data_IF_838044443167
#
_entry.id   IF_838044443167
#
_cell.length_a   1.000
_cell.length_b   1.000
_cell.length_c   1.000
_cell.angle_alpha   90.00
_cell.angle_beta   90.00
_cell.angle_gamma   90.00
#
_symmetry.space_group_name_H-M   'P 1'
#
loop_
_entity.id
_entity.type
_entity.pdbx_description
1 polymer ?
#
# COMPACT_ATOMS: atom_id res chain seq x y z
N UNK A 1 14.08 -31.89 8.44
CA UNK A 1 14.47 -30.22 8.91
C UNK A 1 15.41 -30.05 9.23
N UNK A 2 16.37 -29.49 8.68
CA UNK A 2 16.93 -28.64 9.49
C UNK A 2 16.91 -27.34 9.79
N UNK A 3 17.34 -26.73 11.44
CA UNK A 3 17.20 -25.83 12.48
C UNK A 3 18.16 -25.24 12.05
N UNK A 4 18.16 -24.12 12.08
CA UNK A 4 19.23 -22.67 12.12
C UNK A 4 18.63 -22.06 12.80
N UNK A 5 19.38 -21.83 13.77
CA UNK A 5 18.98 -20.74 14.51
C UNK A 5 20.02 -19.30 14.67
N UNK A 6 19.18 -17.99 14.65
CA UNK A 6 20.23 -16.86 14.46
C UNK A 6 20.84 -16.70 16.12
N UNK A 7 22.30 -15.46 15.81
CA UNK A 7 22.94 -15.09 16.99
C UNK A 7 22.11 -14.80 17.76
N UNK A 8 22.25 -15.18 19.41
CA UNK A 8 21.60 -14.82 20.50
C UNK A 8 21.15 -13.74 20.48
N UNK A 9 21.90 -12.48 20.44
CA UNK A 9 22.19 -10.90 20.05
C UNK A 9 21.38 -10.61 19.05
N UNK A 10 20.96 -11.39 18.26
CA UNK A 10 20.03 -10.97 16.77
C UNK A 10 18.31 -11.93 16.62
N UNK A 11 18.23 -12.55 17.74
CA UNK A 11 17.24 -13.40 17.94
C UNK A 11 16.23 -12.72 17.84
N UNK A 12 14.90 -12.78 16.73
CA UNK A 12 13.65 -11.70 17.21
C UNK A 12 12.58 -12.87 17.99
N UNK A 13 12.64 -14.13 17.98
CA UNK A 13 11.72 -15.04 18.12
C UNK A 13 11.03 -15.43 17.23
N UNK A 14 10.93 -14.64 15.88
CA UNK A 14 10.50 -15.43 14.82
C UNK A 14 10.80 -16.86 14.09
N UNK A 15 10.10 -17.15 13.70
CA UNK A 15 10.61 -18.56 12.39
C UNK A 15 10.08 -18.70 11.16
N UNK A 16 10.82 -18.73 10.32
CA UNK A 16 10.40 -19.08 8.91
C UNK A 16 10.15 -20.47 8.14
N UNK A 17 9.24 -21.57 8.01
CA UNK A 17 9.60 -22.80 7.95
C UNK A 17 10.04 -22.17 6.10
N UNK A 18 11.67 -22.72 5.46
CA UNK A 18 11.90 -23.05 4.21
C UNK A 18 11.86 -24.35 3.18
N UNK A 19 10.68 -23.33 2.32
CA UNK A 19 10.40 -24.53 1.33
C UNK A 19 11.10 -24.52 -0.20
N UNK A 20 12.29 -25.18 -0.54
CA UNK A 20 13.15 -24.72 -1.52
C UNK A 20 12.04 -24.89 -2.74
N UNK A 21 12.89 -24.44 -4.18
CA UNK A 21 12.11 -24.97 -5.19
C UNK A 21 12.59 -26.15 -5.92
N UNK A 22 12.05 -26.03 -7.46
CA UNK A 22 12.69 -27.80 -8.19
C UNK A 22 12.06 -28.45 -8.74
N UNK A 23 10.24 -27.81 -8.74
CA UNK A 23 9.26 -28.28 -9.52
C UNK A 23 8.87 -29.83 -9.07
N UNK A 24 9.03 -29.74 -7.77
CA UNK A 24 8.58 -30.90 -7.23
C UNK A 24 9.09 -32.49 -7.60
N UNK A 25 10.71 -31.86 -8.10
CA UNK A 25 11.49 -33.23 -8.82
C UNK A 25 12.91 -33.12 -7.97
N UNK A 26 12.81 -32.05 -7.74
CA UNK A 26 14.53 -32.02 -6.87
C UNK A 26 14.00 -31.20 -5.51
N UNK A 27 14.99 -30.61 -5.04
CA UNK A 27 15.09 -29.33 -3.75
C UNK A 27 16.61 -28.69 -4.33
N UNK A 28 15.82 -27.60 -4.63
CA UNK A 28 17.22 -26.03 -4.71
C UNK A 28 17.69 -26.12 -3.01
N UNK A 29 18.56 -27.01 -2.80
CA UNK A 29 19.08 -27.28 -1.74
C UNK A 29 19.56 -26.18 -0.79
N UNK A 30 20.46 -25.70 -1.61
CA UNK A 30 21.68 -24.50 -1.11
C UNK A 30 21.12 -23.27 -1.59
N UNK A 31 20.62 -22.77 -2.45
CA UNK A 31 20.02 -21.25 -3.34
C UNK A 31 18.64 -21.20 -2.75
N UNK A 32 17.94 -21.97 -2.67
CA UNK A 32 16.49 -21.44 -2.17
C UNK A 32 15.98 -22.54 -0.30
N UNK A 33 17.31 -22.60 -0.17
CA UNK A 33 17.24 -23.26 1.40
C UNK A 33 18.64 -22.77 2.14
N UNK A 34 19.68 -23.31 2.53
CA UNK A 34 20.71 -22.63 3.27
C UNK A 34 21.21 -21.51 2.84
N UNK A 35 21.21 -21.12 1.97
CA UNK A 35 21.63 -19.37 1.82
C UNK A 35 20.55 -18.43 2.27
N UNK A 36 19.06 -19.18 2.45
CA UNK A 36 17.86 -18.51 3.05
C UNK A 36 17.80 -18.60 4.42
N UNK A 37 18.46 -19.30 4.98
CA UNK A 37 18.45 -19.55 6.81
C UNK A 37 19.61 -19.05 6.84
N UNK A 38 20.58 -18.45 6.24
CA UNK A 38 21.47 -17.59 6.60
C UNK A 38 21.15 -16.13 6.58
N UNK A 39 20.50 -15.98 5.38
CA UNK A 39 19.30 -14.66 5.33
C UNK A 39 18.82 -14.24 6.51
N UNK A 40 17.88 -15.47 6.46
CA UNK A 40 16.68 -15.34 7.61
C UNK A 40 17.71 -14.91 9.06
N UNK A 41 18.85 -15.48 9.78
CA UNK A 41 18.98 -15.16 10.84
C UNK A 41 19.91 -14.41 10.92
N UNK A 42 20.36 -13.80 9.80
CA UNK A 42 21.05 -12.64 9.80
C UNK A 42 20.02 -11.24 10.19
N UNK A 43 18.80 -11.38 9.68
CA UNK A 43 17.77 -10.48 10.50
C UNK A 43 16.77 -10.93 11.38
N UNK A 44 17.51 -11.79 12.13
CA UNK A 44 17.06 -12.26 13.23
C UNK A 44 15.93 -13.54 13.59
N UNK A 45 15.68 -14.19 12.50
CA UNK A 45 14.46 -15.17 12.15
C UNK A 45 15.25 -16.40 12.21
N UNK A 46 15.23 -17.46 13.04
CA UNK A 46 14.99 -18.82 13.12
C UNK A 46 14.41 -19.34 11.27
N UNK A 47 15.16 -20.19 10.97
CA UNK A 47 14.91 -20.81 9.80
C UNK A 47 15.05 -22.09 10.32
N UNK A 48 13.95 -23.09 9.49
CA UNK A 48 13.76 -24.34 9.33
C UNK A 48 13.48 -24.85 8.27
N UNK A 49 14.82 -25.17 7.64
CA UNK A 49 14.82 -25.54 6.11
C UNK A 49 14.13 -27.11 5.51
N UNK A 50 13.17 -27.00 5.23
CA UNK A 50 12.69 -28.56 4.68
C UNK A 50 12.88 -29.42 3.47
N UNK A 51 13.38 -30.27 3.93
CA UNK A 51 13.26 -31.47 2.98
C UNK A 51 11.85 -32.43 2.67
N UNK A 52 11.49 -31.75 1.92
CA UNK A 52 10.23 -32.29 1.65
C UNK A 52 10.40 -33.63 0.67
N UNK A 53 8.96 -33.75 0.20
CA UNK A 53 8.88 -35.12 -0.35
C UNK A 53 8.72 -34.68 -1.59
N UNK A 54 9.91 -35.16 -2.71
CA UNK A 54 9.85 -34.77 -4.30
C UNK A 54 9.88 -35.75 -4.96
N UNK A 55 10.10 -35.61 -6.33
CA UNK A 55 9.08 -36.95 -7.51
C UNK A 55 7.78 -36.68 -6.92
N UNK A 56 7.11 -36.08 -6.53
CA UNK A 56 5.63 -36.20 -6.97
C UNK A 56 4.89 -35.69 -8.21
N UNK A 57 5.99 -35.35 -9.07
CA UNK A 57 5.39 -35.33 -10.54
C UNK A 57 5.09 -36.74 -11.06
N UNK A 58 5.71 -37.96 -10.55
CA UNK A 58 5.30 -39.06 -11.01
C UNK A 58 4.53 -40.13 -10.34
N UNK A 59 4.46 -39.64 -8.74
CA UNK A 59 3.40 -40.38 -7.75
C UNK A 59 2.20 -39.86 -8.01
N UNK A 60 1.29 -39.90 -9.06
CA UNK A 60 0.26 -39.23 -8.94
C UNK A 60 -0.93 -39.33 -7.66
N UNK A 61 -0.82 -38.98 -6.54
CA UNK A 61 -1.68 -39.04 -5.89
C UNK A 61 -2.99 -38.37 -6.03
N UNK A 62 -3.80 -38.56 -6.72
CA UNK A 62 -5.01 -38.22 -6.26
C UNK A 62 -5.95 -38.65 -5.08
N UNK A 63 -5.68 -37.47 -3.97
CA UNK A 63 -6.05 -37.63 -3.22
C UNK A 63 -7.54 -37.01 -3.07
N UNK A 64 -8.73 -37.38 -3.60
CA UNK A 64 -9.63 -36.97 -3.60
C UNK A 64 -10.56 -38.05 -4.53
N UNK A 65 -11.55 -39.18 -4.07
CA UNK A 65 -12.91 -39.00 -5.09
C UNK A 65 -13.59 -38.07 -6.05
N UNK A 66 -12.47 -36.79 -5.53
CA UNK A 66 -13.76 -35.77 -6.38
C UNK A 66 -12.93 -34.98 -7.47
N UNK A 67 -11.86 -35.66 -7.95
CA UNK A 67 -11.89 -35.49 -9.29
C UNK A 67 -11.35 -33.55 -9.45
N UNK A 68 -10.85 -33.11 -8.28
CA UNK A 68 -10.17 -32.09 -8.47
C UNK A 68 -9.06 -31.56 -8.73
N UNK A 69 -8.34 -31.74 -9.60
CA UNK A 69 -6.37 -31.01 -9.85
C UNK A 69 -5.23 -32.15 -8.99
N UNK A 70 -4.86 -33.08 -9.90
CA UNK A 70 -3.49 -33.02 -9.98
C UNK A 70 -2.81 -32.32 -9.16
N UNK A 71 -2.69 -32.78 -8.10
CA UNK A 71 -2.07 -31.65 -6.58
C UNK A 71 -0.61 -32.30 -6.42
N UNK A 72 0.30 -31.99 -7.63
CA UNK A 72 1.78 -32.94 -7.25
C UNK A 72 2.04 -32.03 -5.64
N UNK A 73 1.53 -31.07 -5.29
CA UNK A 73 2.51 -30.33 -3.64
C UNK A 73 1.24 -31.19 -2.57
N UNK A 74 0.60 -32.20 -3.04
CA UNK A 74 -0.18 -32.85 -1.80
C UNK A 74 0.91 -33.45 -0.73
N UNK A 75 1.84 -34.31 -1.11
CA UNK A 75 2.96 -34.68 -0.64
C UNK A 75 3.85 -33.53 0.23
N UNK A 76 4.52 -32.49 -0.11
CA UNK A 76 5.13 -31.59 0.14
C UNK A 76 4.42 -30.31 1.08
N UNK A 77 2.76 -30.28 1.06
CA UNK A 77 1.99 -29.49 1.63
C UNK A 77 1.91 -30.40 3.12
N UNK A 78 1.55 -31.76 2.94
CA UNK A 78 1.50 -32.27 4.09
C UNK A 78 2.84 -32.45 4.97
N UNK A 79 3.62 -32.28 4.34
CA UNK A 79 5.45 -32.13 4.84
C UNK A 79 5.73 -31.00 5.77
N UNK A 80 5.15 -29.60 5.04
CA UNK A 80 4.68 -28.74 5.55
C UNK A 80 4.08 -28.29 6.73
N UNK A 81 2.57 -28.91 6.74
CA UNK A 81 1.97 -28.70 7.64
C UNK A 81 2.78 -29.51 8.92
N UNK A 82 2.98 -30.69 8.82
CA UNK A 82 3.79 -31.45 9.91
C UNK A 82 4.79 -30.85 10.39
N UNK A 83 5.93 -30.11 9.54
CA UNK A 83 7.28 -29.46 9.99
C UNK A 83 6.51 -27.70 10.82
N UNK A 84 5.51 -27.51 10.32
CA UNK A 84 4.72 -26.24 11.41
C UNK A 84 4.33 -26.53 12.40
N UNK A 85 3.57 -27.84 12.66
CA UNK A 85 3.75 -27.74 13.83
C UNK A 85 4.83 -28.46 15.11
N UNK A 86 5.75 -29.24 14.01
CA UNK A 86 6.57 -29.63 14.82
C UNK A 86 7.32 -28.21 15.29
N UNK A 87 7.30 -27.43 14.25
CA UNK A 87 8.59 -26.20 14.92
C UNK A 87 7.62 -25.53 15.95
N UNK A 88 6.10 -25.42 16.12
CA UNK A 88 5.78 -24.72 16.86
C UNK A 88 5.67 -25.71 18.19
N UNK A 89 6.02 -27.08 18.42
CA UNK A 89 5.86 -27.80 19.77
C UNK A 89 7.47 -27.53 20.18
N UNK A 90 8.35 -27.39 19.10
CA UNK A 90 9.67 -27.51 20.02
C UNK A 90 9.95 -25.68 20.35
N UNK A 91 8.85 -24.76 20.11
CA UNK A 91 9.01 -22.92 20.33
C UNK A 91 9.24 -22.69 21.26
N UNK A 92 9.49 -23.45 22.74
CA UNK A 92 10.29 -22.87 24.05
C UNK A 92 11.74 -23.58 23.84
N UNK A 93 11.90 -24.68 23.35
CA UNK A 93 13.37 -25.10 23.02
C UNK A 93 14.01 -24.11 22.14
N UNK A 94 13.55 -23.64 21.17
CA UNK A 94 13.74 -22.91 20.42
C UNK A 94 14.01 -21.16 20.81
N UNK A 95 13.54 -20.89 21.77
CA UNK A 95 13.14 -19.36 22.00
C UNK A 95 12.34 -18.98 20.85
N UNK A 96 11.46 -19.44 19.94
CA UNK A 96 10.51 -18.89 19.45
C UNK A 96 9.33 -18.65 20.06
N UNK A 97 9.10 -17.39 19.20
CA UNK A 97 7.14 -16.94 19.54
C UNK A 97 6.39 -18.05 18.87
N UNK A 98 5.29 -18.73 19.27
CA UNK A 98 4.66 -19.68 18.34
C UNK A 98 3.45 -18.88 17.45
N UNK A 99 3.21 -17.53 17.40
CA UNK A 99 2.74 -16.74 17.06
C UNK A 99 3.36 -15.71 15.98
N UNK A 100 4.74 -16.59 15.96
CA UNK A 100 5.38 -15.70 14.66
C UNK A 100 6.05 -16.37 14.22
N UNK A 101 5.55 -17.58 13.72
CA UNK A 101 6.07 -18.75 12.75
C UNK A 101 5.79 -18.22 11.11
N UNK A 102 6.07 -17.82 10.22
CA UNK A 102 5.81 -18.07 9.06
C UNK A 102 6.66 -19.16 8.46
N UNK A 103 5.73 -19.11 7.13
CA UNK A 103 6.50 -20.30 5.62
C UNK A 103 7.13 -19.19 4.34
N UNK A 104 7.86 -19.68 4.04
CA UNK A 104 8.97 -18.85 2.99
C UNK A 104 8.82 -20.31 1.56
N UNK A 105 8.56 -20.02 0.55
CA UNK A 105 8.92 -21.02 -0.29
C UNK A 105 9.01 -20.54 -1.91
N UNK A 106 9.81 -20.87 -2.70
CA UNK A 106 10.20 -20.98 -4.24
C UNK A 106 9.52 -21.42 -4.92
N UNK A 107 9.05 -21.25 -6.04
CA UNK A 107 8.46 -21.91 -7.31
C UNK A 107 7.59 -23.11 -6.50
N UNK A 108 7.70 -24.39 -6.58
CA UNK A 108 7.09 -25.25 -6.15
C UNK A 108 6.79 -25.26 -4.72
N UNK A 109 8.16 -24.76 -3.91
CA UNK A 109 8.29 -24.57 -2.49
C UNK A 109 7.08 -23.38 -2.62
N UNK A 110 7.21 -22.48 -3.13
CA UNK A 110 5.96 -21.13 -2.93
C UNK A 110 5.17 -21.58 -3.57
N UNK A 111 4.64 -22.60 -4.08
CA UNK A 111 2.84 -23.31 -4.49
C UNK A 111 2.73 -24.17 -3.57
N UNK A 112 3.98 -24.74 -2.58
CA UNK A 112 3.86 -25.47 -1.07
C UNK A 112 3.47 -24.59 0.17
N UNK A 113 4.46 -23.45 0.06
CA UNK A 113 4.30 -21.89 1.08
C UNK A 113 2.74 -21.49 0.95
N UNK A 114 2.42 -21.60 -0.24
CA UNK A 114 1.27 -20.44 -0.81
C UNK A 114 -0.06 -21.77 0.23
N UNK A 115 0.02 -22.95 -0.80
CA UNK A 115 -0.67 -23.80 0.33
C UNK A 115 -0.86 -24.17 1.29
N UNK A 116 0.03 -24.34 2.47
CA UNK A 116 -0.27 -24.04 4.03
C UNK A 116 -0.91 -23.07 4.37
N UNK A 117 -0.70 -21.68 4.18
CA UNK A 117 -1.30 -20.86 4.48
C UNK A 117 -2.44 -21.05 3.77
N UNK A 118 -2.97 -20.81 3.15
CA UNK A 118 -4.62 -21.37 2.27
C UNK A 118 -5.24 -22.51 3.10
N UNK A 119 -5.05 -23.34 3.13
CA UNK A 119 -5.23 -24.65 4.06
C UNK A 119 -5.11 -24.66 5.61
N UNK A 120 -4.76 -23.81 5.94
CA UNK A 120 -4.47 -23.84 7.53
C UNK A 120 -4.74 -24.73 8.62
N UNK A 121 -6.37 -24.64 8.15
CA UNK A 121 -6.96 -25.81 9.27
C UNK A 121 -7.31 -26.80 8.88
N UNK A 122 -7.11 -27.13 7.95
CA UNK A 122 -7.34 -28.58 7.20
C UNK A 122 -6.13 -29.59 6.76
N UNK A 123 -5.64 -30.12 8.00
CA UNK A 123 -4.42 -31.09 7.92
C UNK A 123 -4.91 -32.59 7.03
N UNK A 124 -3.63 -32.65 6.02
CA UNK A 124 -4.29 -33.47 4.70
C UNK A 124 -3.70 -34.56 5.31
N UNK A 125 -3.45 -35.52 6.50
CA UNK A 125 -3.17 -36.73 6.99
C UNK A 125 -3.20 -36.51 8.63
N UNK A 126 -3.71 -38.15 8.70
CA UNK A 126 -3.97 -38.50 9.96
C UNK A 126 -2.97 -38.02 11.40
N UNK A 127 -3.33 -37.68 12.08
CA UNK A 127 -2.19 -37.46 13.50
C UNK A 127 -1.59 -38.48 13.78
N UNK A 128 -0.43 -38.26 13.54
CA UNK A 128 0.95 -38.96 14.40
C UNK A 128 1.29 -38.99 15.43
N UNK A 129 1.48 -37.89 15.94
CA UNK A 129 1.68 -37.85 17.19
C UNK A 129 1.67 -36.43 18.27
N UNK A 130 2.20 -36.05 19.45
CA UNK A 130 1.94 -35.06 20.07
C UNK A 130 2.02 -33.94 19.61
N UNK A 131 3.19 -33.71 18.63
CA UNK A 131 3.33 -32.49 18.04
C UNK A 131 2.25 -32.06 16.92
N UNK A 132 1.61 -33.07 16.66
CA UNK A 132 -0.07 -32.50 15.33
C UNK A 132 -1.01 -31.79 16.74
N UNK A 133 -1.02 -31.71 17.75
CA UNK A 133 -1.57 -31.16 18.72
C UNK A 133 -1.67 -29.59 18.55
N UNK A 134 -0.60 -29.04 17.87
CA UNK A 134 0.28 -27.75 18.04
C UNK A 134 -0.42 -27.61 16.60
N UNK A 135 -1.27 -26.29 16.38
CA UNK A 135 -1.39 -26.10 14.69
C UNK A 135 -0.58 -26.14 13.62
N UNK A 136 -1.28 -26.14 12.29
CA UNK A 136 -0.18 -26.58 11.69
C UNK A 136 -0.32 -25.12 9.96
N UNK A 137 -1.05 -24.08 10.85
CA UNK A 137 -1.03 -22.73 10.40
C UNK A 137 -0.04 -21.71 10.31
N UNK A 138 0.48 -21.52 9.53
CA UNK A 138 1.24 -20.25 8.70
C UNK A 138 0.87 -18.80 9.72
N UNK A 139 1.49 -18.15 10.47
CA UNK A 139 1.02 -16.87 10.64
C UNK A 139 1.35 -15.85 9.47
N UNK A 140 2.26 -16.46 8.92
CA UNK A 140 2.51 -14.99 7.75
C UNK A 140 2.97 -15.68 6.10
N UNK A 141 2.77 -15.80 4.97
CA UNK A 141 3.69 -16.65 3.77
C UNK A 141 4.63 -15.87 3.10
N UNK A 142 5.67 -16.55 2.47
CA UNK A 142 6.26 -15.71 1.75
C UNK A 142 6.49 -16.33 0.00
N UNK A 143 5.12 -16.30 -0.85
CA UNK A 143 5.58 -17.17 -1.72
C UNK A 143 6.19 -16.36 -2.91
N UNK A 144 7.33 -16.60 -3.33
CA UNK A 144 8.59 -15.89 -4.19
C UNK A 144 8.38 -17.01 -5.78
N UNK A 145 7.83 -16.17 -6.21
CA UNK A 145 7.42 -16.82 -7.80
C UNK A 145 7.25 -18.06 -7.65
N UNK A 146 5.91 -18.37 -7.30
CA UNK A 146 5.47 -19.40 -7.13
C UNK A 146 4.68 -19.97 -8.36
N UNK A 147 4.54 -21.29 -8.80
CA UNK A 147 3.36 -22.22 -9.50
C UNK A 147 2.35 -22.11 -8.98
N UNK A 148 1.14 -22.64 -9.97
CA UNK A 148 -0.30 -23.82 -9.21
C UNK A 148 -1.22 -23.03 -8.37
N UNK A 149 -1.27 -21.58 -8.57
CA UNK A 149 -2.40 -20.94 -8.83
C UNK A 149 -3.47 -20.56 -9.35
N UNK A 150 -2.80 -20.26 -10.77
CA UNK A 150 -3.22 -19.84 -11.86
C UNK A 150 -4.08 -20.96 -12.28
N UNK A 151 -5.61 -20.70 -12.60
CA UNK A 151 -6.03 -21.92 -13.22
C UNK A 151 -6.45 -21.13 -14.93
N UNK A 152 -5.75 -22.07 -16.01
CA UNK A 152 -5.81 -21.41 -17.42
C UNK A 152 -7.19 -21.42 -17.76
N UNK A 153 -7.86 -22.49 -17.05
CA UNK A 153 -9.29 -22.93 -17.88
C UNK A 153 -9.90 -21.77 -16.99
N UNK A 154 -10.32 -21.15 -16.06
CA UNK A 154 -10.68 -20.16 -15.69
C UNK A 154 -10.43 -18.64 -15.70
N UNK A 155 -9.36 -18.18 -15.67
CA UNK A 155 -8.57 -16.74 -15.94
C UNK A 155 -8.19 -16.44 -14.66
N UNK A 156 -8.60 -17.43 -13.61
CA UNK A 156 -8.78 -16.86 -12.09
C UNK A 156 -7.62 -18.06 -11.09
N UNK A 157 -7.67 -17.29 -9.96
CA UNK A 157 -7.61 -18.42 -8.72
C UNK A 157 -8.14 -19.68 -9.16
N UNK A 158 -7.14 -20.67 -9.14
CA UNK A 158 -8.31 -22.18 -8.99
C UNK A 158 -9.44 -22.35 -8.04
N UNK A 159 -10.15 -22.84 -8.70
CA UNK A 159 -11.72 -23.02 -7.83
C UNK A 159 -11.51 -23.34 -6.24
N UNK A 160 -10.89 -24.96 -6.11
CA UNK A 160 -11.12 -25.18 -5.01
C UNK A 160 -9.70 -24.50 -3.86
N UNK A 161 -9.36 -23.46 -3.93
CA UNK A 161 -8.22 -22.53 -3.45
C UNK A 161 -9.44 -21.34 -3.03
N UNK A 162 -9.90 -21.71 -1.37
CA UNK A 162 -10.59 -20.80 -0.80
C UNK A 162 -9.83 -19.84 -0.37
N UNK A 163 -9.74 -18.54 -0.16
CA UNK A 163 -9.00 -17.73 0.39
C UNK A 163 -9.97 -16.82 0.98
N UNK A 164 -10.06 -16.64 2.77
CA UNK A 164 -10.76 -16.13 3.21
C UNK A 164 -10.22 -14.65 4.39
N UNK A 165 -11.07 -14.26 5.28
CA UNK A 165 -10.54 -13.34 6.19
C UNK A 165 -9.49 -13.57 7.40
N UNK A 166 -9.15 -15.01 7.65
CA UNK A 166 -8.95 -15.70 8.35
C UNK A 166 -6.96 -16.44 7.28
N UNK A 167 -7.04 -16.19 6.41
CA UNK A 167 -5.74 -16.58 5.19
C UNK A 167 -4.76 -15.73 6.00
N UNK A 168 -3.91 -16.01 5.93
CA UNK A 168 -2.67 -14.78 7.11
C UNK A 168 -2.21 -13.89 5.62
N UNK A 169 -1.66 -12.97 6.46
CA UNK A 169 -1.15 -12.03 5.06
C UNK A 169 0.43 -12.64 4.47
N UNK A 170 0.73 -12.19 2.97
CA UNK A 170 1.53 -12.74 2.31
C UNK A 170 2.27 -11.62 1.69
N UNK A 171 3.43 -12.42 1.71
CA UNK A 171 4.62 -11.47 0.70
C UNK A 171 4.79 -12.06 -0.71
N UNK A 172 4.44 -11.88 -1.70
CA UNK A 172 5.48 -11.66 -3.07
C UNK A 172 6.37 -10.96 -3.90
N UNK A 173 7.03 -11.70 -4.45
CA UNK A 173 7.81 -11.56 -5.53
C UNK A 173 8.16 -12.30 -6.40
N UNK A 174 7.53 -11.87 -7.94
CA UNK A 174 8.08 -12.46 -9.28
C UNK A 174 8.35 -11.30 -10.12
N UNK A 175 8.89 -11.58 -10.90
CA UNK A 175 9.09 -11.25 -12.44
C UNK A 175 8.44 -11.54 -13.64
N UNK A 176 7.49 -10.73 -14.21
CA UNK A 176 6.84 -10.93 -15.25
C UNK A 176 6.91 -11.71 -16.00
N UNK A 177 8.52 -11.37 -16.72
CA UNK A 177 9.10 -12.38 -17.91
C UNK A 177 9.77 -13.68 -17.14
N UNK A 178 9.02 -14.15 -15.96
CA UNK A 178 9.20 -15.28 -15.81
C UNK A 178 8.09 -16.76 -16.58
N UNK A 179 8.71 -17.47 -16.53
CA UNK A 179 7.93 -18.72 -17.54
C UNK A 179 7.14 -19.42 -16.65
N UNK A 180 6.66 -19.30 -15.51
CA UNK A 180 5.84 -20.19 -14.68
C UNK A 180 4.74 -18.62 -14.68
N UNK A 181 4.49 -18.20 -15.15
CA UNK A 181 3.80 -16.83 -15.43
C UNK A 181 3.40 -16.71 -14.27
N UNK A 182 3.86 -15.12 -14.04
CA UNK A 182 3.94 -14.11 -13.20
C UNK A 182 1.91 -13.80 -12.81
N UNK A 183 0.75 -14.67 -13.12
CA UNK A 183 -0.29 -14.92 -12.97
C UNK A 183 -0.60 -15.47 -11.49
N UNK A 184 0.34 -16.85 -11.27
CA UNK A 184 -0.04 -17.50 -9.86
C UNK A 184 0.40 -16.23 -9.24
N UNK A 185 1.32 -15.25 -8.83
CA UNK A 185 1.25 -13.95 -7.64
C UNK A 185 -0.08 -13.20 -7.74
N UNK A 186 -0.83 -12.83 -9.13
CA UNK A 186 -1.57 -11.79 -8.98
C UNK A 186 -2.79 -12.13 -9.04
N UNK A 187 -3.97 -13.32 -8.72
CA UNK A 187 -4.60 -14.02 -9.06
C UNK A 187 -4.78 -14.60 -7.28
N UNK A 188 -3.86 -14.97 -6.68
CA UNK A 188 -3.76 -15.11 -5.22
C UNK A 188 -4.02 -13.58 -4.37
N UNK A 189 -2.94 -12.92 -4.70
CA UNK A 189 -3.08 -11.38 -4.37
C UNK A 189 -4.57 -10.78 -4.32
N UNK A 190 -4.98 -10.81 -5.31
CA UNK A 190 -6.59 -10.41 -5.61
C UNK A 190 -7.20 -11.00 -4.70
N UNK A 191 -7.27 -12.64 -4.51
CA UNK A 191 -8.34 -12.85 -4.10
C UNK A 191 -7.98 -12.50 -2.01
N UNK A 192 -6.67 -12.36 -1.88
CA UNK A 192 -6.36 -11.95 -0.86
C UNK A 192 -6.94 -10.24 -0.19
N UNK A 193 -6.84 -9.72 -1.38
CA UNK A 193 -7.41 -8.54 -1.15
C UNK A 193 -8.85 -8.15 -1.21
N UNK A 194 -9.73 -8.51 -1.60
CA UNK A 194 -10.68 -9.02 -1.87
C UNK A 194 -11.49 -10.10 -0.50
N UNK A 195 -10.26 -10.10 0.30
CA UNK A 195 -11.22 -11.13 1.59
C UNK A 195 -10.38 -9.96 2.25
N UNK A 196 -9.98 -9.01 2.66
CA UNK A 196 -9.20 -8.15 3.26
C UNK A 196 -8.20 -8.47 4.12
N UNK A 197 -7.46 -9.40 3.40
CA UNK A 197 -6.20 -9.81 4.13
C UNK A 197 -4.99 -8.87 3.89
N UNK A 198 -4.50 -7.79 4.55
CA UNK A 198 -3.19 -7.21 4.16
C UNK A 198 -1.92 -8.13 3.44
N UNK A 199 -1.66 -7.74 2.25
CA UNK A 199 -0.58 -8.51 2.19
C UNK A 199 0.37 -7.48 0.62
N UNK A 200 1.53 -8.31 0.37
CA UNK A 200 1.78 -7.18 -0.40
C UNK A 200 2.66 -7.89 -1.62
N UNK A 201 2.82 -7.25 -2.95
CA UNK A 201 3.01 -7.69 -3.84
C UNK A 201 3.82 -6.99 -4.78
N UNK A 202 4.94 -7.64 -4.92
CA UNK A 202 6.36 -7.02 -5.91
C UNK A 202 6.26 -7.82 -7.60
N UNK A 203 5.49 -6.73 -8.24
CA UNK A 203 6.27 -7.14 -9.80
C UNK A 203 7.41 -6.49 -10.26
N UNK A 204 8.23 -7.40 -11.02
CA UNK A 204 9.33 -6.76 -11.21
C UNK A 204 9.32 -6.99 -12.88
N UNK A 205 9.53 -6.09 -14.01
CA UNK A 205 9.38 -6.20 -15.29
C UNK A 205 10.36 -6.99 -15.72
N UNK A 206 11.12 -7.67 -14.98
CA UNK A 206 12.32 -8.62 -15.96
C UNK A 206 13.23 -8.93 -14.35
N UNK A 207 13.25 -10.49 -14.49
CA UNK A 207 14.06 -11.34 -13.62
C UNK A 207 14.22 -12.53 -13.91
N UNK A 208 13.46 -13.01 -14.89
CA UNK A 208 13.16 -15.06 -15.26
C UNK A 208 13.06 -15.51 -13.94
N UNK A 209 13.52 -16.58 -13.62
CA UNK A 209 13.01 -17.74 -12.66
C UNK A 209 14.16 -18.21 -11.70
N UNK A 210 14.10 -18.62 -10.45
CA UNK A 210 14.98 -19.57 -10.23
C UNK A 210 16.21 -18.88 -9.70
N UNK A 211 16.53 -17.87 -9.15
CA UNK A 211 17.75 -17.63 -8.76
C UNK A 211 17.59 -17.04 -7.23
N UNK A 212 16.79 -17.58 -6.52
CA UNK A 212 16.58 -17.66 -4.91
C UNK A 212 16.81 -16.17 -4.20
N UNK A 213 17.99 -16.57 -3.79
CA UNK A 213 18.81 -14.59 -3.13
C UNK A 213 19.46 -14.17 -3.63
N UNK A 214 20.31 -15.02 -5.16
CA UNK A 214 21.65 -14.25 -5.60
C UNK A 214 21.88 -13.45 -6.30
N UNK A 215 22.82 -12.20 -6.55
CA UNK A 215 22.68 -11.21 -7.01
C UNK A 215 22.50 -11.42 -8.63
N UNK A 216 21.59 -10.74 -9.31
CA UNK A 216 21.32 -10.30 -10.40
C UNK A 216 21.66 -9.33 -10.56
N UNK A 217 21.30 -8.82 -12.54
CA UNK A 217 22.21 -7.73 -12.54
C UNK A 217 20.27 -6.87 -13.17
N UNK A 218 18.82 -7.46 -12.40
CA UNK A 218 17.59 -6.90 -12.87
C UNK A 218 17.40 -6.25 -10.90
N UNK A 219 16.16 -5.27 -11.01
CA UNK A 219 15.50 -5.31 -9.92
C UNK A 219 15.38 -6.29 -9.04
N UNK A 220 14.73 -7.31 -9.65
CA UNK A 220 14.73 -8.04 -8.84
C UNK A 220 15.68 -8.52 -7.53
N UNK A 221 16.92 -8.36 -7.49
CA UNK A 221 17.90 -8.83 -6.76
C UNK A 221 18.00 -8.03 -5.04
N UNK A 222 16.34 -7.02 -5.39
CA UNK A 222 16.34 -6.37 -3.89
C UNK A 222 14.83 -6.91 -3.14
N UNK A 223 14.42 -7.74 -4.10
CA UNK A 223 13.42 -8.19 -3.26
C UNK A 223 13.60 -8.93 -1.40
N UNK A 224 14.72 -9.25 -1.19
CA UNK A 224 14.94 -9.71 0.27
C UNK A 224 14.61 -8.61 1.25
N UNK A 225 15.39 -7.51 0.24
CA UNK A 225 15.44 -5.90 1.51
C UNK A 225 13.80 -5.81 1.56
N UNK A 226 13.33 -5.60 0.71
CA UNK A 226 11.25 -5.35 0.61
C UNK A 226 10.69 -6.84 2.11
N UNK A 227 11.44 -7.74 1.56
CA UNK A 227 10.62 -8.84 2.54
C UNK A 227 11.51 -8.97 3.99
N UNK A 228 12.45 -8.32 3.91
CA UNK A 228 12.87 -8.21 5.92
C UNK A 228 12.18 -6.57 5.83
N UNK A 229 11.78 -6.16 5.16
CA UNK A 229 11.16 -4.65 5.65
C UNK A 229 9.70 -5.09 6.32
N UNK A 230 9.17 -5.73 5.27
CA UNK A 230 7.61 -6.30 5.44
C UNK A 230 7.23 -7.26 6.31
N UNK A 231 8.61 -7.91 6.80
CA UNK A 231 8.53 -8.67 8.04
C UNK A 231 8.52 -8.02 9.31
N UNK A 232 9.30 -6.85 9.47
CA UNK A 232 9.88 -5.85 10.48
C UNK A 232 8.06 -5.51 10.63
N UNK A 233 7.54 -4.86 9.33
CA UNK A 233 6.41 -4.01 10.01
C UNK A 233 4.99 -5.38 10.13
N UNK A 234 4.79 -6.31 9.61
CA UNK A 234 4.28 -7.16 10.37
C UNK A 234 4.12 -7.71 11.82
N UNK A 235 4.97 -6.87 12.72
CA UNK A 235 4.34 -7.32 14.40
C UNK A 235 5.72 -8.50 14.50
N UNK A 236 6.70 -8.70 13.39
CA UNK A 236 7.85 -9.91 13.72
C UNK A 236 9.01 -9.27 14.45
N UNK A 237 9.08 -8.00 14.62
CA UNK A 237 9.55 -7.41 15.81
C UNK A 237 8.78 -6.79 16.43
N UNK A 238 8.74 -6.84 17.38
CA UNK A 238 7.24 -6.22 18.83
C UNK A 238 6.15 -6.61 18.65
N UNK A 239 5.60 -7.37 19.44
CA UNK A 239 3.71 -7.58 19.38
C UNK A 239 3.15 -6.10 20.07
N UNK A 240 2.83 -5.81 19.26
CA UNK A 240 1.02 -5.10 19.23
C UNK A 240 0.19 -4.67 18.33
N UNK A 241 -0.69 -5.06 18.59
CA UNK A 241 -2.19 -4.76 18.19
C UNK A 241 -2.73 -3.36 17.83
N UNK A 242 -1.52 -2.47 17.45
CA UNK A 242 -1.27 -1.22 17.15
C UNK A 242 -1.33 -0.82 15.45
N UNK A 243 -2.15 -1.03 14.49
CA UNK A 243 -2.23 -0.93 13.48
C UNK A 243 -3.05 0.38 13.14
N UNK A 244 -4.06 0.41 14.42
CA UNK A 244 -4.93 1.46 14.21
C UNK A 244 -4.56 2.37 15.05
N UNK A 245 -3.83 1.92 16.18
CA UNK A 245 -3.00 3.23 16.62
C UNK A 245 -1.82 4.22 16.35
N UNK A 246 -1.31 3.28 15.20
CA UNK A 246 0.44 4.22 14.84
C UNK A 246 -0.14 5.13 14.02
N UNK A 247 -1.26 5.19 13.58
CA UNK A 247 -1.81 6.36 12.55
C UNK A 247 -1.67 7.27 13.20
N UNK A 248 -2.51 7.44 14.38
CA UNK A 248 -2.66 8.06 15.57
C UNK A 248 -1.67 8.88 16.15
N UNK A 249 -0.55 8.38 16.41
CA UNK A 249 0.74 8.63 16.91
C UNK A 249 1.87 9.37 16.21
N UNK A 250 2.21 9.25 15.48
CA UNK A 250 2.52 9.88 14.28
C UNK A 250 1.89 11.27 14.30
N UNK A 251 2.54 12.47 14.85
CA UNK A 251 1.51 13.83 14.81
C UNK A 251 1.53 14.18 13.46
N UNK A 252 1.07 15.50 12.96
CA UNK A 252 1.46 16.13 12.03
C UNK A 252 2.09 16.22 10.39
N UNK A 253 2.36 15.31 9.81
CA UNK A 253 3.64 15.55 8.66
C UNK A 253 4.49 16.53 8.47
N UNK A 254 3.57 17.41 8.48
CA UNK A 254 4.21 19.03 8.30
C UNK A 254 5.02 19.32 9.71
N UNK A 255 5.08 18.42 11.34
CA UNK A 255 5.92 18.76 12.15
C UNK A 255 7.31 18.26 11.98
N UNK A 256 7.20 17.09 11.21
CA UNK A 256 8.18 16.57 10.67
C UNK A 256 9.11 16.29 9.44
N UNK A 257 9.24 17.59 8.86
CA UNK A 257 9.47 17.85 7.22
C UNK A 257 10.87 16.88 7.47
N UNK A 258 11.20 16.17 5.91
CA UNK A 258 12.92 16.05 5.60
C UNK A 258 13.31 17.60 5.26
N UNK A 259 14.87 17.34 6.07
CA UNK A 259 16.04 18.72 5.52
C UNK A 259 15.89 19.54 4.06
N UNK A 260 15.62 18.56 2.95
CA UNK A 260 15.52 19.40 2.38
C UNK A 260 13.92 19.28 1.69
N UNK A 261 13.08 19.99 2.50
CA UNK A 261 11.24 20.37 2.21
C UNK A 261 11.13 21.31 3.41
N UNK A 262 10.54 22.35 2.78
CA UNK A 262 10.21 23.46 3.53
C UNK A 262 8.77 23.82 3.72
N UNK A 263 8.05 24.38 4.81
CA UNK A 263 6.91 24.96 4.48
C UNK A 263 7.42 26.81 4.22
N UNK A 264 6.28 26.81 2.92
CA UNK A 264 6.21 28.24 2.66
C UNK A 264 5.07 28.60 2.73
N UNK A 265 4.16 28.30 3.79
CA UNK A 265 2.75 28.85 4.37
C UNK A 265 2.07 27.98 5.21
N UNK A 266 1.76 28.58 5.87
CA UNK A 266 0.80 27.56 6.99
C UNK A 266 -0.68 27.53 6.78
N UNK A 267 -1.00 28.49 5.56
CA UNK A 267 -2.65 28.15 4.98
C UNK A 267 -2.45 28.64 3.91
N UNK A 268 -3.76 27.72 2.78
CA UNK A 268 -3.99 27.56 1.76
C UNK A 268 -3.54 26.25 1.28
N UNK A 269 -4.33 25.48 -0.25
CA UNK A 269 -4.92 24.40 -0.76
C UNK A 269 -4.58 24.65 -2.14
N UNK A 270 -4.58 23.92 -3.00
CA UNK A 270 -4.33 23.41 -3.91
C UNK A 270 -3.07 24.07 -4.75
N UNK A 271 -2.22 24.12 -4.29
CA UNK A 271 -0.42 24.97 -5.00
C UNK A 271 -0.88 24.49 -6.38
N UNK A 272 0.16 25.13 -7.14
CA UNK A 272 0.19 25.15 -8.26
C UNK A 272 1.34 26.12 -9.32
N UNK A 273 2.29 25.90 -9.68
CA UNK A 273 3.65 26.25 -10.22
C UNK A 273 3.41 26.87 -10.98
N UNK A 274 4.15 28.11 -11.30
CA UNK A 274 4.39 29.07 -12.43
C UNK A 274 5.26 28.66 -13.15
N UNK A 275 4.75 27.95 -14.88
CA UNK A 275 5.73 27.53 -15.48
C UNK A 275 7.35 27.86 -15.55
N UNK A 276 7.56 28.99 -15.01
CA UNK A 276 9.17 29.60 -15.18
C UNK A 276 9.82 29.39 -13.62
N UNK A 277 8.54 28.60 -12.60
CA UNK A 277 8.75 28.06 -11.29
C UNK A 277 9.33 28.94 -10.51
N UNK A 278 9.12 30.12 -10.49
CA UNK A 278 9.50 31.08 -9.48
C UNK A 278 8.37 31.69 -9.40
N UNK A 279 7.05 30.81 -9.34
CA UNK A 279 5.84 31.56 -8.33
C UNK A 279 5.42 30.35 -7.58
N UNK A 280 4.89 30.34 -6.72
CA UNK A 280 3.60 29.16 -6.09
C UNK A 280 2.36 29.70 -6.10
N UNK A 281 1.05 29.74 -7.07
CA UNK A 281 -0.23 30.12 -6.86
C UNK A 281 -0.98 28.86 -5.96
N UNK A 282 -1.83 29.22 -5.14
CA UNK A 282 -2.41 28.61 -4.21
C UNK A 282 -3.74 29.24 -3.82
N UNK A 283 -4.82 28.52 -3.54
CA UNK A 283 -6.26 29.46 -2.40
C UNK A 283 -5.86 28.86 -1.35
N UNK A 284 -6.49 30.73 -0.88
CA UNK A 284 -6.71 30.72 0.76
C UNK A 284 -6.91 29.67 1.65
N UNK A 285 -8.10 29.24 0.78
CA UNK A 285 -9.02 28.00 1.41
C UNK A 285 -9.74 27.64 0.23
N UNK A 286 -10.76 26.41 0.46
CA UNK A 286 -11.43 25.95 -0.34
C UNK A 286 -13.01 27.20 -0.14
N UNK A 287 -12.61 27.16 -1.76
CA UNK A 287 -13.82 28.84 -2.33
C UNK A 287 -13.39 29.73 -1.60
N UNK A 288 -12.06 30.00 -1.88
CA UNK A 288 -11.19 31.02 -1.19
C UNK A 288 -10.84 32.07 -2.19
N UNK A 289 -9.97 33.45 -1.69
CA UNK A 289 -8.91 34.16 -2.29
C UNK A 289 -7.89 32.89 -3.31
N UNK A 290 -7.58 33.78 -4.35
CA UNK A 290 -6.25 33.29 -5.17
C UNK A 290 -5.25 33.74 -4.49
N UNK A 291 -4.24 33.26 -4.01
CA UNK A 291 -2.77 33.76 -3.50
C UNK A 291 -1.59 33.44 -4.28
N UNK A 292 -0.55 34.44 -4.32
CA UNK A 292 0.58 33.93 -5.32
C UNK A 292 1.54 34.15 -4.12
N UNK A 293 2.64 33.36 -4.18
CA UNK A 293 3.94 33.15 -3.47
C UNK A 293 5.04 33.15 -3.98
N UNK A 294 5.69 34.02 -4.47
CA UNK A 294 7.23 34.27 -4.96
C UNK A 294 7.99 33.55 -4.05
N UNK A 295 9.00 32.96 -4.86
CA UNK A 295 9.89 31.45 -4.62
C UNK A 295 11.34 32.28 -3.50
N UNK A 296 11.57 33.41 -4.54
CA UNK A 296 12.94 34.45 -4.23
C UNK A 296 12.83 35.00 -3.28
N UNK A 297 11.54 35.41 -2.67
CA UNK A 297 11.34 36.84 -1.69
C UNK A 297 10.73 36.26 -0.95
N UNK A 298 10.12 34.93 -1.43
CA UNK A 298 9.04 34.62 0.37
C UNK A 298 7.89 35.41 0.45
N UNK A 299 7.65 36.42 -1.09
CA UNK A 299 6.40 37.59 -0.56
C UNK A 299 5.31 36.58 -1.13
N UNK A 300 4.12 36.74 -0.34
CA UNK A 300 2.48 36.50 -0.65
C UNK A 300 1.91 37.47 -0.77
N UNK A 301 1.12 37.09 -1.93
CA UNK A 301 0.23 38.00 -2.90
C UNK A 301 -1.14 37.79 -3.01
N UNK A 302 -2.00 38.37 -2.54
CA UNK A 302 -4.07 38.64 -2.97
C UNK A 302 -3.91 38.60 -4.19
N UNK A 303 -3.92 38.00 -5.57
CA UNK A 303 -4.69 38.45 -6.76
C UNK A 303 -5.87 38.33 -6.95
N UNK A 304 -6.57 38.40 -5.99
CA UNK A 304 -8.14 38.41 -6.49
C UNK A 304 -8.59 39.46 -5.26
N UNK A 305 -7.92 39.85 -4.46
CA UNK A 305 -8.27 41.27 -3.19
C UNK A 305 -9.03 42.55 -4.14
N UNK A 306 -8.98 42.64 -5.25
CA UNK A 306 -9.31 43.80 -6.41
C UNK A 306 -10.51 44.06 -6.65
N UNK A 307 -11.43 43.04 -7.07
CA UNK A 307 -12.66 42.44 -7.21
C UNK A 307 -13.96 41.56 -6.47
N UNK A 308 -15.06 41.79 -6.37
CA UNK A 308 -15.93 41.06 -5.67
C UNK A 308 -16.14 39.62 -5.93
N UNK A 309 -15.88 38.55 -5.45
CA UNK A 309 -16.06 37.11 -5.57
C UNK A 309 -16.50 36.35 -4.59
N UNK A 310 -17.26 35.30 -5.34
CA UNK A 310 -17.78 33.97 -4.41
C UNK A 310 -16.60 32.89 -4.23
N UNK A 311 -15.78 33.07 -4.46
CA UNK A 311 -14.34 32.39 -4.23
C UNK A 311 -14.19 31.35 -5.27
N UNK A 312 -13.01 30.92 -5.19
CA UNK A 312 -12.30 30.13 -6.22
C UNK A 312 -11.55 28.45 -5.53
N UNK A 313 -11.97 27.56 -6.68
CA UNK A 313 -11.46 26.07 -6.28
C UNK A 313 -10.58 26.12 -7.22
N UNK A 314 -9.90 26.69 -8.10
CA UNK A 314 -8.44 26.41 -8.42
C UNK A 314 -8.23 27.54 -9.80
N UNK A 315 -6.80 27.85 -9.14
CA UNK A 315 -5.87 28.32 -10.30
C UNK A 315 -4.69 27.67 -11.06
N UNK A 316 -4.61 28.34 -12.34
CA UNK A 316 -3.66 27.89 -13.09
C UNK A 316 -2.89 28.64 -13.42
N UNK A 317 -1.50 28.53 -13.47
CA UNK A 317 -1.17 29.75 -14.76
C UNK A 317 -1.40 29.50 -16.48
N UNK A 318 -1.49 30.20 -17.49
CA UNK A 318 -2.05 29.90 -18.86
C UNK A 318 -0.47 30.06 -19.25
N UNK A 319 -0.39 29.56 -20.28
CA UNK A 319 1.12 30.23 -21.14
C UNK A 319 1.86 31.40 -21.75
N UNK A 320 0.48 32.67 -21.49
CA UNK A 320 0.81 33.77 -22.00
C UNK A 320 0.79 34.31 -20.69
N UNK A 321 1.18 34.09 -19.33
CA UNK A 321 1.35 34.40 -18.21
C UNK A 321 -0.05 35.12 -17.29
N UNK A 322 -1.46 34.58 -18.30
CA UNK A 322 -2.52 35.07 -17.55
C UNK A 322 -3.19 33.82 -16.12
N UNK A 323 -4.21 33.99 -15.49
CA UNK A 323 -4.68 32.86 -14.44
C UNK A 323 -5.77 32.36 -14.86
N UNK A 324 -6.36 30.79 -15.31
CA UNK A 324 -7.03 30.00 -15.18
C UNK A 324 -7.85 30.08 -13.97
N UNK A 325 -8.95 30.58 -13.71
CA UNK A 325 -10.03 30.54 -12.43
C UNK A 325 -10.33 29.42 -13.03
N UNK A 326 -11.41 28.84 -11.76
CA UNK A 326 -12.58 28.12 -11.81
C UNK A 326 -13.05 28.39 -10.39
N UNK A 327 -14.67 28.77 -10.88
CA UNK A 327 -15.17 28.90 -9.75
C UNK A 327 -16.59 29.19 -9.84
N UNK A 328 -17.65 29.08 -8.41
CA UNK A 328 -19.24 29.73 -8.99
C UNK A 328 -19.10 30.87 -9.65
N UNK A 329 -20.31 31.34 -10.00
CA UNK A 329 -20.30 32.91 -10.53
C UNK A 329 -21.57 33.02 -9.79
N UNK A 330 -22.22 32.64 -9.12
CA UNK A 330 -23.27 33.02 -8.25
C UNK A 330 -22.53 32.85 -6.49
N UNK A 331 -23.63 33.26 -5.66
CA UNK A 331 -23.43 33.33 -4.14
C UNK A 331 -24.04 31.85 -3.94
N UNK A 332 -23.40 31.06 -3.27
CA UNK A 332 -23.65 29.70 -2.26
C UNK A 332 -22.96 30.15 -0.83
N UNK A 333 -23.85 29.20 -0.10
CA UNK A 333 -23.32 29.10 1.21
C UNK A 333 -22.46 27.56 1.33
N UNK A 334 -21.43 28.25 1.23
CA UNK A 334 -19.71 27.97 1.72
C UNK A 334 -19.68 26.59 2.34
N UNK A 335 -20.53 26.52 3.62
CA UNK A 335 -20.21 25.87 5.14
C UNK A 335 -21.20 24.67 4.83
N UNK A 336 -22.28 24.36 3.99
CA UNK A 336 -23.06 23.28 3.63
C UNK A 336 -22.31 22.83 3.01
N UNK A 337 -22.05 21.51 3.19
CA UNK A 337 -21.37 20.18 2.34
C UNK A 337 -22.45 20.22 0.87
N UNK A 338 -23.57 20.04 0.50
CA UNK A 338 -24.53 20.10 -0.48
C UNK A 338 -24.23 21.39 -1.10
N UNK A 339 -24.16 22.70 -0.82
CA UNK A 339 -24.02 23.38 -1.44
C UNK A 339 -22.84 23.75 -2.51
N UNK A 340 -21.84 23.33 -1.98
CA UNK A 340 -20.31 23.00 -2.26
C UNK A 340 -20.25 22.02 -2.84
N UNK A 341 -21.33 20.67 -2.74
CA UNK A 341 -21.23 19.98 -3.87
C UNK A 341 -21.85 20.43 -5.27
N UNK A 342 -22.68 21.10 -5.23
CA UNK A 342 -24.01 21.85 -6.14
C UNK A 342 -22.44 22.93 -6.77
N UNK A 343 -22.04 23.85 -6.34
CA UNK A 343 -21.65 24.88 -6.74
C UNK A 343 -19.91 24.05 -7.30
N UNK A 344 -19.31 23.08 -7.11
CA UNK A 344 -18.43 22.36 -7.46
C UNK A 344 -19.28 21.72 -9.34
N UNK A 345 -20.19 21.34 -9.30
CA UNK A 345 -20.88 20.69 -10.44
C UNK A 345 -21.16 22.01 -11.64
N UNK A 346 -21.19 23.12 -11.11
CA UNK A 346 -21.48 24.22 -12.21
C UNK A 346 -20.31 25.47 -11.94
N UNK A 347 -19.52 25.18 -11.31
CA UNK A 347 -18.27 26.02 -11.22
C UNK A 347 -17.99 26.46 -12.52
N UNK A 348 -18.23 27.98 -13.28
CA UNK A 348 -17.33 28.59 -14.41
C UNK A 348 -15.48 28.87 -14.56
N UNK A 349 -15.42 29.01 -15.68
CA UNK A 349 -13.94 29.56 -15.83
C UNK A 349 -13.85 30.75 -15.99
N UNK A 350 -12.78 31.47 -15.82
CA UNK A 350 -12.73 32.53 -15.73
C UNK A 350 -11.15 33.06 -16.38
N UNK A 351 -10.92 33.82 -16.95
CA UNK A 351 -9.57 34.39 -17.15
C UNK A 351 -9.51 35.73 -16.51
N UNK A 352 -8.38 35.75 -15.61
CA UNK A 352 -7.86 36.89 -14.75
C UNK A 352 -6.81 37.22 -15.62
N UNK A 353 -6.01 38.21 -16.09
CA UNK A 353 -5.30 38.88 -16.79
C UNK A 353 -4.40 39.49 -15.97
N UNK A 354 -3.42 39.04 -15.79
CA UNK A 354 -1.87 39.28 -15.05
C UNK A 354 -1.69 40.29 -14.70
N UNK A 355 -2.38 41.26 -15.23
CA UNK A 355 -2.35 43.20 -14.76
C UNK A 355 -2.86 42.91 -13.28
N UNK A 356 -3.94 42.37 -13.37
CA UNK A 356 -4.99 42.61 -11.71
C UNK A 356 -5.52 43.63 -12.13
N UNK A 357 -5.79 44.06 -13.40
CA UNK A 357 -6.35 46.10 -13.81
C UNK A 357 -8.03 45.22 -14.22
N UNK A 358 -8.70 44.38 -14.31
CA UNK A 358 -10.14 44.28 -14.40
C UNK A 358 -10.52 42.79 -13.45
N UNK A 359 -11.49 42.66 -13.32
CA UNK A 359 -12.40 41.14 -12.94
C UNK A 359 -11.90 39.94 -13.87
N UNK A 360 -12.11 38.81 -13.34
CA UNK A 360 -11.61 37.93 -14.46
C UNK A 360 -12.63 37.82 -15.76
N UNK A 361 -12.67 37.10 -16.60
CA UNK A 361 -13.52 37.05 -17.98
C UNK A 361 -14.13 35.79 -17.67
N UNK A 362 -15.73 35.89 -18.08
CA UNK A 362 -16.14 34.03 -18.22
C UNK A 362 -15.83 34.17 -19.39
N UNK A 363 -15.10 32.76 -19.61
CA UNK A 363 -15.10 31.51 -20.88
C UNK A 363 -15.95 30.93 -21.69
N UNK A 364 -17.20 31.79 -21.46
CA UNK A 364 -19.05 31.39 -21.93
C UNK A 364 -19.70 29.52 -21.48
N UNK A 365 -18.01 28.92 -21.22
CA UNK A 365 -18.49 27.27 -21.22
C UNK A 365 -18.48 27.20 -19.71
N UNK A 366 -19.93 26.11 -19.04
CA UNK A 366 -19.55 25.00 -17.88
C UNK A 366 -18.64 24.18 -18.06
N UNK A 367 -17.90 24.33 -17.48
CA UNK A 367 -16.74 22.68 -17.20
C UNK A 367 -17.76 21.47 -17.88
N UNK A 368 -17.15 20.92 -19.14
CA UNK A 368 -17.32 19.40 -19.25
C UNK A 368 -16.96 18.83 -17.95
N UNK A 369 -17.92 17.49 -17.65
CA UNK A 369 -17.67 16.57 -16.65
C UNK A 369 -16.23 16.26 -16.86
N UNK A 370 -15.14 16.33 -16.21
CA UNK A 370 -13.81 15.21 -16.51
C UNK A 370 -12.60 16.27 -16.62
N UNK A 371 -12.31 17.14 -16.55
CA UNK A 371 -11.04 17.44 -15.66
C UNK A 371 -10.73 16.82 -14.62
N UNK A 372 -9.68 15.41 -14.06
CA UNK A 372 -9.76 14.79 -13.22
C UNK A 372 -10.02 15.69 -11.92
N UNK A 373 -11.10 15.65 -11.09
CA UNK A 373 -11.83 15.40 -10.14
C UNK A 373 -12.13 13.89 -9.40
N UNK A 374 -11.45 13.19 -9.25
CA UNK A 374 -11.54 11.78 -8.53
C UNK A 374 -13.28 11.87 -7.56
N UNK A 375 -14.23 11.77 -8.31
CA UNK A 375 -15.55 11.01 -8.11
C UNK A 375 -15.11 9.25 -7.92
N UNK A 376 -15.06 8.75 -6.75
CA UNK A 376 -15.82 7.82 -6.64
C UNK A 376 -17.21 7.37 -7.25
N UNK A 377 -17.60 7.55 -8.16
CA UNK A 377 -18.87 6.54 -8.58
C UNK A 377 -18.75 5.22 -7.51
N UNK A 378 -19.56 5.45 -6.28
CA UNK A 378 -19.70 4.31 -5.52
C UNK A 378 -21.59 4.27 -5.36
N UNK A 379 -22.21 3.91 -6.41
CA UNK A 379 -23.01 3.50 -6.36
C UNK A 379 -23.48 2.03 -6.38
N UNK A 380 -23.10 1.87 -4.65
CA UNK A 380 -23.95 0.90 -3.99
C UNK A 380 -23.32 1.23 -2.78
N UNK A 381 -24.10 0.95 -2.03
CA UNK A 381 -24.18 0.35 -0.25
C UNK A 381 -24.75 1.15 0.78
N UNK A 382 -26.09 0.28 0.89
CA UNK A 382 -26.52 0.70 1.48
C UNK A 382 -26.41 1.41 3.27
N UNK A 383 -27.56 2.70 3.73
CA UNK A 383 -27.01 3.25 5.05
C UNK A 383 -27.26 2.69 5.67
N UNK A 384 -25.71 2.93 6.37
CA UNK A 384 -25.84 2.22 8.05
C UNK A 384 -25.23 3.53 8.70
N UNK A 385 -26.89 4.19 9.95
CA UNK A 385 -26.42 5.16 10.48
C UNK A 385 -25.71 4.83 11.71
N UNK A 386 -24.80 5.35 12.18
CA UNK A 386 -24.19 5.38 13.51
C UNK A 386 -23.60 6.59 13.77
N UNK A 387 -24.49 7.12 14.68
CA UNK A 387 -24.44 8.27 15.59
C UNK A 387 -23.29 8.08 16.48
N UNK A 388 -21.88 8.46 16.31
CA UNK A 388 -21.03 8.59 17.23
C UNK A 388 -20.15 10.04 16.84
N UNK A 389 -20.18 10.61 18.10
CA UNK A 389 -19.68 12.48 17.53
C UNK A 389 -18.18 11.88 18.49
N UNK A 390 -17.33 12.08 17.32
CA UNK A 390 -16.39 12.03 17.55
C UNK A 390 -15.85 13.45 17.08
N UNK A 391 -14.97 14.80 17.75
CA UNK A 391 -14.73 15.85 17.26
C UNK A 391 -13.05 15.73 16.10
N UNK A 392 -13.73 15.77 14.94
CA UNK A 392 -12.31 15.53 14.03
C UNK A 392 -11.41 16.85 14.58
N UNK A 393 -10.28 16.23 14.49
CA UNK A 393 -9.06 17.55 14.77
C UNK A 393 -9.29 18.76 13.23
N UNK A 394 -9.37 19.76 13.64
CA UNK A 394 -9.31 20.69 12.32
C UNK A 394 -8.03 20.43 11.49
N UNK A 395 -8.37 19.86 10.14
CA UNK A 395 -7.01 19.86 9.13
C UNK A 395 -6.44 21.27 9.17
N UNK A 396 -5.40 21.32 9.25
CA UNK A 396 -4.84 22.63 8.75
C UNK A 396 -3.83 21.61 7.70
N UNK A 397 -4.19 22.62 6.67
CA UNK A 397 -3.68 22.22 5.33
C UNK A 397 -2.29 23.42 4.99
N UNK A 398 -1.02 22.92 5.04
CA UNK A 398 0.45 23.22 4.46
C UNK A 398 0.86 22.87 3.02
N UNK A 399 1.50 23.97 2.63
CA UNK A 399 2.15 24.01 0.97
C UNK A 399 3.43 23.84 1.57
N UNK A 400 3.97 22.80 0.87
CA UNK A 400 5.63 22.60 1.47
C UNK A 400 6.45 22.66 -0.09
N UNK A 401 7.72 23.02 0.32
CA UNK A 401 8.39 23.21 -1.12
C UNK A 401 9.53 22.31 -0.57
N UNK A 402 10.47 21.72 -1.78
CA UNK A 402 11.53 21.28 -1.76
C UNK A 402 12.46 22.20 -2.52
N UNK A 403 13.89 21.68 -1.43
CA UNK A 403 14.67 23.02 -1.36
C UNK A 403 16.01 22.34 -2.69
N UNK A 404 16.00 23.03 -3.99
CA UNK A 404 17.05 23.10 -4.91
C UNK A 404 17.70 24.19 -4.33
N UNK A 405 19.38 24.15 -4.34
CA UNK A 405 20.63 24.85 -3.83
C UNK A 405 19.89 26.42 -3.57
N UNK A 406 19.56 26.84 -2.48
CA UNK A 406 19.22 28.55 -2.64
C UNK A 406 19.45 28.62 -1.18
N UNK A 407 20.11 30.15 -0.77
CA UNK A 407 20.12 30.53 0.78
C UNK A 407 18.86 30.53 1.51
N UNK A 408 19.02 30.63 2.88
CA UNK A 408 18.16 30.96 3.45
C UNK A 408 17.27 32.25 3.54
N UNK A 409 15.77 32.05 3.60
CA UNK A 409 14.89 32.97 3.20
C UNK A 409 13.39 33.34 4.89
N UNK A 410 13.53 34.60 4.97
CA UNK A 410 13.05 34.87 5.78
C UNK A 410 11.23 34.48 6.48
N UNK A 411 10.42 33.98 7.23
CA UNK A 411 9.19 33.69 7.60
C UNK A 411 8.37 35.09 7.39
N UNK A 412 7.39 35.33 6.67
CA UNK A 412 6.52 36.36 6.62
C UNK A 412 5.40 36.45 7.25
N UNK A 413 5.28 37.63 7.84
CA UNK A 413 3.84 37.90 8.99
C UNK A 413 2.35 37.52 8.26
N UNK A 414 1.50 37.06 8.85
CA UNK A 414 -0.01 36.89 8.93
C UNK A 414 -0.68 38.01 8.22
N UNK A 415 -1.58 37.15 7.69
CA UNK A 415 -2.53 37.98 6.56
C UNK A 415 -4.25 36.98 7.31
N UNK A 416 -5.10 38.29 7.21
CA UNK A 416 -6.67 37.93 7.81
C UNK A 416 -7.77 37.85 6.89
N UNK A 417 -8.49 36.30 6.20
CA UNK A 417 -8.84 36.63 5.43
C UNK A 417 -10.33 36.89 5.47
N UNK A 418 -10.94 37.17 4.56
CA UNK A 418 -12.67 37.83 4.61
C UNK A 418 -12.97 37.18 4.57
N UNK A 419 -14.16 37.41 5.59
CA UNK A 419 -15.85 36.82 6.20
C UNK A 419 -16.49 36.93 5.24
N UNK A 420 -17.25 35.81 4.36
CA UNK A 420 -18.33 36.20 3.57
C UNK A 420 -19.54 36.23 4.39
N UNK A 421 -20.27 37.09 4.73
CA UNK A 421 -21.33 37.88 5.07
C UNK A 421 -22.40 36.81 4.83
N UNK A 422 -23.35 36.37 5.47
CA UNK A 422 -24.30 36.25 4.93
C UNK A 422 -25.50 37.55 4.73
N UNK A 423 -25.90 38.22 3.53
CA UNK A 423 -26.76 39.45 3.95
C UNK A 423 -28.03 39.37 4.80
N UNK A 424 -28.46 40.13 6.01
CA UNK A 424 -29.66 40.33 6.72
C UNK A 424 -30.58 40.45 5.82
N UNK A 425 -31.63 40.20 6.14
CA UNK A 425 -33.34 40.68 5.15
C UNK A 425 -33.79 41.95 5.81
N UNK A 426 -33.21 42.92 4.72
CA UNK A 426 -34.02 43.96 4.65
C UNK A 426 -35.66 43.80 4.64
N UNK A 427 -36.40 44.04 5.20
CA UNK A 427 -38.09 44.07 5.26
C UNK A 427 -38.35 45.45 4.24
N UNK A 428 -39.18 44.60 3.54
CA UNK A 428 -40.09 45.78 3.17
C UNK A 428 -41.52 45.35 2.43
#
# INVERSE_FOLDING_TARGET
>A
MHVYLPPKEKANGGAVLVCSGGGFSILAWDLEGTEVAEWLNSIGFAAVVMKYRASTAHHGNNLNEQGNASLKAVGPLMDAQRAMSLTRSNAADWGLDPQRIGILGFCAGGETAGLTAILRDQRLYAKLDAADEYSCAANFALPIYPGGFYGKATGGLKPYLKVTKDTPPMFFAMAQDDHVNSLNCTVLYTALSQAKVLSELHLFIRGGHGYGLRPTLTPFTHWPNRAAKWLKEMGCCEASSDWAKAQTTLGNPADYLPRNVMQITAFGERAEFSHDSQRVLFLSKQYGDVMEYTIRSGQIRCLTQHFKHHGFNRVMVLSNGDYLLTGPDETFDSTSKEARLKARHFAKMFVLDRTLTKPPTPLGSSPMKGLPFLARNSKSLGRITSRAGIARPRSRWVILFMKTALPSLPMSRSYSPRRISPKASDQK
#
